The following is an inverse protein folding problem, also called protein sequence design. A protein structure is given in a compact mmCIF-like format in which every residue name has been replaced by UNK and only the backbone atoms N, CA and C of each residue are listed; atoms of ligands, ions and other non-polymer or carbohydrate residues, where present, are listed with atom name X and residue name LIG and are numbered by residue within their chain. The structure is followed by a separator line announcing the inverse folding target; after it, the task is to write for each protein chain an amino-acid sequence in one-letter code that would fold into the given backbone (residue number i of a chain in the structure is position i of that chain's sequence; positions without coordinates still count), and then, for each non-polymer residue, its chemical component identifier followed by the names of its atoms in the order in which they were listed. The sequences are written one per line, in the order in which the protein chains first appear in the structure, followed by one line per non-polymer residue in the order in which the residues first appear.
data_IF_075164893277
#
_entry.id   IF_075164893277
#
_cell.length_a   1.000
_cell.length_b   1.000
_cell.length_c   1.000
_cell.angle_alpha   90.00
_cell.angle_beta   90.00
_cell.angle_gamma   90.00
#
_symmetry.space_group_name_H-M   'P 1'
#
loop_
_entity.id
_entity.type
_entity.pdbx_description
1 polymer ?
#
# COMPACT_ATOMS: atom_id res chain seq x y z
N UNK A 1 -13.29 -0.18 -34.92
CA UNK A 1 -14.37 0.19 -33.66
C UNK A 1 -13.85 -1.08 -32.83
N UNK A 2 -13.40 -0.28 -31.63
CA UNK A 2 -13.27 -1.75 -30.33
C UNK A 2 -13.68 -1.34 -29.45
N UNK A 3 -14.60 -2.04 -28.67
CA UNK A 3 -15.98 -1.98 -27.71
C UNK A 3 -14.55 -1.56 -26.44
N UNK A 4 -15.07 -0.86 -25.65
CA UNK A 4 -14.42 -0.18 -24.09
C UNK A 4 -14.88 -1.50 -23.80
N UNK A 5 -13.90 -2.07 -23.13
CA UNK A 5 -13.80 -3.66 -22.04
C UNK A 5 -14.26 -3.05 -20.73
N UNK A 6 -15.70 -2.92 -20.33
CA UNK A 6 -16.19 -2.39 -18.95
C UNK A 6 -14.93 -3.18 -18.24
N UNK A 7 -15.02 -1.84 -17.16
CA UNK A 7 -14.55 -2.16 -15.99
C UNK A 7 -15.09 -2.88 -15.18
N UNK A 8 -15.04 -4.22 -14.40
CA UNK A 8 -15.87 -5.35 -13.63
C UNK A 8 -15.36 -4.65 -12.93
N UNK A 9 -16.72 -3.74 -12.06
CA UNK A 9 -17.31 -3.36 -10.32
C UNK A 9 -16.26 -4.51 -9.93
N UNK A 10 -15.42 -4.78 -8.95
CA UNK A 10 -15.16 -5.28 -8.31
C UNK A 10 -15.66 -5.09 -7.05
N UNK A 11 -16.49 -6.28 -6.51
CA UNK A 11 -17.27 -6.87 -5.12
C UNK A 11 -15.93 -7.22 -4.28
N UNK A 12 -15.82 -6.66 -3.30
CA UNK A 12 -15.08 -7.31 -2.07
C UNK A 12 -15.50 -8.68 -1.65
N UNK A 13 -14.33 -9.67 -1.88
CA UNK A 13 -15.02 -11.16 -1.63
C UNK A 13 -15.60 -10.67 -0.62
N UNK A 14 -17.09 -11.34 -0.07
CA UNK A 14 -17.33 -12.13 0.82
C UNK A 14 -17.17 -10.65 1.87
N UNK A 15 -17.85 -9.84 1.99
CA UNK A 15 -18.09 -8.67 3.05
C UNK A 15 -19.78 -9.22 4.18
N UNK A 16 -19.93 -9.72 3.63
CA UNK A 16 -21.54 -10.31 3.81
C UNK A 16 -21.73 -11.39 5.07
N UNK A 17 -20.28 -11.72 5.17
CA UNK A 17 -20.51 -13.30 6.05
C UNK A 17 -19.90 -13.00 7.91
N UNK A 18 -20.01 -12.04 8.23
CA UNK A 18 -19.29 -11.95 9.49
C UNK A 18 -19.78 -9.99 10.16
N UNK A 19 -20.99 -10.58 11.30
CA UNK A 19 -21.28 -9.02 12.25
C UNK A 19 -21.36 -7.69 11.65
N UNK A 20 -22.01 -7.18 11.97
CA UNK A 20 -22.39 -5.97 12.28
C UNK A 20 -21.41 -4.72 11.53
N UNK A 21 -21.25 -5.04 10.17
CA UNK A 21 -20.55 -3.67 9.17
C UNK A 21 -20.89 -2.99 9.34
N UNK A 22 -19.67 -1.78 9.82
CA UNK A 22 -19.90 -0.58 9.76
C UNK A 22 -20.53 -0.20 7.98
N UNK A 23 -22.30 0.39 8.16
CA UNK A 23 -22.41 0.80 6.96
C UNK A 23 -21.96 2.06 6.06
N UNK A 24 -20.32 2.23 6.47
CA UNK A 24 -19.57 2.87 5.67
C UNK A 24 -18.82 2.56 4.83
N UNK A 25 -18.73 2.77 3.64
CA UNK A 25 -18.37 2.64 2.53
C UNK A 25 -16.55 2.44 2.46
N UNK A 26 -15.98 1.72 2.38
CA UNK A 26 -14.29 1.70 2.19
C UNK A 26 -13.74 3.01 1.82
N UNK A 27 -12.80 3.22 2.34
CA UNK A 27 -11.80 4.62 2.50
C UNK A 27 -10.64 3.63 0.71
N UNK A 28 -11.45 4.73 -0.17
CA UNK A 28 -10.39 4.38 -1.33
C UNK A 28 -9.29 5.86 -1.80
N UNK A 29 -8.36 4.84 -2.21
CA UNK A 29 -7.07 5.67 -2.41
C UNK A 29 -6.39 5.37 -3.78
N UNK A 30 -6.48 6.27 -4.59
CA UNK A 30 -5.72 6.05 -5.95
C UNK A 30 -4.49 6.41 -6.15
N UNK A 31 -3.61 5.52 -6.63
CA UNK A 31 -1.86 6.56 -6.47
C UNK A 31 -1.42 6.36 -7.94
N UNK A 32 -1.13 7.65 -8.40
CA UNK A 32 -0.78 7.90 -9.84
C UNK A 32 0.75 8.28 -10.15
N UNK A 33 1.35 8.33 -10.72
CA UNK A 33 2.92 8.73 -11.08
C UNK A 33 2.50 10.01 -11.47
N UNK A 34 3.01 11.22 -11.30
CA UNK A 34 2.94 12.47 -11.14
C UNK A 34 4.13 13.17 -11.85
N UNK A 35 5.34 12.04 -11.81
CA UNK A 35 6.58 12.86 -12.76
C UNK A 35 6.91 12.52 -14.49
N UNK A 36 7.09 13.69 -14.91
CA UNK A 36 8.16 13.38 -16.12
C UNK A 36 9.11 11.96 -16.23
N UNK A 37 9.64 12.42 -17.26
CA UNK A 37 10.55 11.26 -17.54
C UNK A 37 12.05 11.64 -16.60
N UNK A 38 11.41 12.37 -15.64
CA UNK A 38 13.10 12.89 -14.58
C UNK A 38 12.55 12.73 -13.24
N UNK A 39 11.18 12.78 -13.04
CA UNK A 39 10.52 12.59 -11.65
C UNK A 39 9.76 11.23 -11.06
N UNK A 40 10.23 11.10 -10.05
CA UNK A 40 9.92 9.45 -9.78
C UNK A 40 8.37 10.21 -8.68
N UNK A 41 7.91 11.17 -8.59
CA UNK A 41 7.20 11.62 -7.31
C UNK A 41 5.50 10.51 -7.89
N UNK A 42 4.75 10.75 -6.71
CA UNK A 42 3.56 9.69 -6.86
C UNK A 42 2.38 10.85 -6.38
N UNK A 43 1.32 11.01 -6.88
CA UNK A 43 0.21 11.59 -5.98
C UNK A 43 -0.55 10.35 -5.65
N UNK A 44 -1.66 10.67 -4.82
CA UNK A 44 -2.01 9.81 -3.89
C UNK A 44 -3.70 10.66 -3.90
N UNK A 45 -4.90 10.18 -4.74
CA UNK A 45 -6.42 10.88 -4.78
C UNK A 45 -7.54 10.10 -3.98
N UNK A 46 -8.18 10.70 -3.99
CA UNK A 46 -9.61 10.21 -3.29
C UNK A 46 -10.09 9.33 -4.57
N UNK A 47 -11.41 8.83 -3.63
CA UNK A 47 -12.19 7.96 -4.68
C UNK A 47 -12.88 8.79 -5.92
N UNK A 48 -13.16 10.12 -5.77
CA UNK A 48 -12.99 11.05 -7.36
C UNK A 48 -11.76 11.05 -8.59
N UNK A 49 -10.81 10.00 -7.93
CA UNK A 49 -9.71 10.74 -8.79
C UNK A 49 -9.08 11.49 -9.21
N UNK A 50 -9.84 12.64 -8.36
CA UNK A 50 -9.10 14.15 -8.80
C UNK A 50 -8.21 15.09 -7.72
N UNK A 51 -8.89 14.64 -6.62
CA UNK A 51 -8.54 16.03 -5.67
C UNK A 51 -7.26 14.86 -4.49
N UNK A 52 -6.11 15.62 -4.62
CA UNK A 52 -5.06 15.18 -4.35
C UNK A 52 -4.84 15.30 -2.81
N UNK A 53 -5.32 14.52 -2.09
CA UNK A 53 -4.97 14.19 -0.67
C UNK A 53 -3.56 13.85 -0.28
N UNK A 54 -2.64 13.11 -1.08
CA UNK A 54 -1.02 13.05 -0.51
C UNK A 54 -0.29 12.94 -1.73
N UNK A 55 1.44 13.78 -1.60
CA UNK A 55 1.94 13.42 -2.59
C UNK A 55 3.08 12.71 -1.74
N UNK A 56 3.83 11.55 -2.59
CA UNK A 56 5.09 10.83 -2.17
C UNK A 56 6.28 11.70 -3.16
N UNK A 57 7.33 12.34 -2.39
CA UNK A 57 8.17 12.33 -3.20
C UNK A 57 9.64 11.51 -2.96
N UNK A 58 10.18 11.14 -4.31
CA UNK A 58 11.36 10.03 -4.53
C UNK A 58 12.42 11.11 -4.66
N UNK A 59 13.39 11.10 -3.45
CA UNK A 59 14.70 11.51 -3.13
C UNK A 59 15.46 11.23 -4.23
N UNK A 60 16.85 11.83 -5.14
CA UNK A 60 16.83 11.27 -6.38
C UNK A 60 18.39 11.10 -5.88
N UNK A 61 18.27 9.92 -5.35
CA UNK A 61 19.53 9.23 -5.28
C UNK A 61 19.95 7.46 -6.12
N UNK A 62 20.79 8.26 -6.80
CA UNK A 62 21.19 7.47 -8.15
C UNK A 62 21.78 5.85 -7.98
N UNK A 63 22.23 5.53 -7.02
CA UNK A 63 23.22 4.22 -6.63
C UNK A 63 23.84 3.69 -5.65
N UNK A 64 22.54 3.47 -4.61
CA UNK A 64 22.83 3.21 -3.54
C UNK A 64 21.85 1.80 -3.31
N UNK A 65 21.21 1.69 -3.72
CA UNK A 65 20.02 0.43 -3.77
C UNK A 65 19.85 0.67 -2.35
N UNK A 66 19.33 2.16 -1.72
CA UNK A 66 18.73 2.87 -0.68
C UNK A 66 17.62 3.44 -1.29
N UNK A 67 16.54 3.16 -0.35
CA UNK A 67 15.41 4.89 -0.95
C UNK A 67 14.87 5.93 0.03
N UNK A 68 14.46 7.15 0.30
CA UNK A 68 13.56 7.27 1.26
C UNK A 68 12.38 7.91 0.93
N UNK A 69 11.60 7.67 0.93
CA UNK A 69 10.57 8.76 0.48
C UNK A 69 9.42 9.54 1.90
N UNK A 70 8.89 10.89 0.97
CA UNK A 70 8.16 11.52 2.00
C UNK A 70 7.17 11.34 1.68
N UNK A 71 5.97 11.34 2.42
CA UNK A 71 4.54 11.42 2.46
C UNK A 71 4.26 12.75 2.78
N UNK A 72 3.44 13.40 2.06
CA UNK A 72 2.94 15.01 2.51
C UNK A 72 1.41 14.69 2.43
N UNK A 73 0.98 15.93 3.07
CA UNK A 73 -0.94 16.08 3.02
C UNK A 73 -0.64 17.06 1.47
N UNK A 74 -1.43 17.01 0.70
CA UNK A 74 -2.24 17.82 -0.56
C UNK A 74 -0.73 18.92 -1.24
N UNK A 75 0.12 18.09 -1.12
CA UNK A 75 1.18 18.46 -2.34
C UNK A 75 2.55 18.52 -1.40
N UNK A 76 3.26 18.78 -2.40
CA UNK A 76 5.11 18.44 -1.99
C UNK A 76 5.47 19.37 -0.71
N UNK A 77 4.73 20.63 -0.73
CA UNK A 77 5.43 21.74 0.06
C UNK A 77 4.32 21.24 1.50
N UNK A 78 3.27 20.27 1.49
CA UNK A 78 2.21 20.22 2.29
C UNK A 78 2.91 19.77 3.57
N UNK A 79 2.00 19.27 4.70
CA UNK A 79 2.44 18.71 6.29
C UNK A 79 3.13 17.10 5.93
N UNK A 80 4.15 17.06 6.42
CA UNK A 80 4.88 15.51 6.53
C UNK A 80 4.21 14.59 7.22
N UNK A 81 3.93 13.54 6.50
CA UNK A 81 3.00 12.47 7.51
C UNK A 81 4.04 11.65 8.23
N UNK A 82 4.51 11.22 7.03
CA UNK A 82 5.99 9.78 6.95
C UNK A 82 6.63 10.13 6.34
N UNK A 83 7.95 9.75 7.00
CA UNK A 83 8.95 8.90 6.01
C UNK A 83 9.21 7.73 5.73
N UNK A 84 9.18 6.57 4.85
CA UNK A 84 10.06 5.55 4.39
C UNK A 84 10.69 5.41 4.00
N UNK A 85 11.73 4.54 4.66
CA UNK A 85 13.15 4.31 4.48
C UNK A 85 13.73 3.40 4.14
N UNK A 86 14.26 2.43 3.18
CA UNK A 86 14.88 1.27 3.01
C UNK A 86 16.46 1.42 3.39
N UNK A 87 17.04 0.68 4.16
CA UNK A 87 18.25 0.78 4.22
C UNK A 87 18.93 0.16 2.98
N UNK A 88 20.38 -0.27 2.97
CA UNK A 88 21.19 -0.91 1.81
C UNK A 88 21.12 -2.23 1.30
N UNK A 89 20.57 -2.89 2.68
CA UNK A 89 20.84 -4.75 2.76
C UNK A 89 19.36 -4.53 3.49
N UNK A 90 18.55 -6.05 2.75
CA UNK A 90 17.70 -6.99 2.87
C UNK A 90 16.53 -6.29 2.22
N UNK A 91 15.25 -6.77 2.83
CA UNK A 91 14.05 -6.74 2.22
C UNK A 91 13.16 -5.77 2.84
N UNK A 92 13.49 -5.80 4.50
CA UNK A 92 12.47 -4.62 5.25
C UNK A 92 13.08 -3.07 4.92
N UNK A 93 12.22 -2.15 4.98
CA UNK A 93 11.97 -0.86 5.08
C UNK A 93 11.14 -0.19 6.48
N UNK A 94 11.83 0.52 7.09
CA UNK A 94 10.72 1.07 7.60
C UNK A 94 10.20 2.86 7.73
N UNK A 95 8.83 3.03 8.56
CA UNK A 95 7.91 3.52 8.64
C UNK A 95 8.45 4.57 9.54
N UNK A 96 8.63 6.08 9.12
CA UNK A 96 8.77 6.58 10.91
C UNK A 96 7.08 7.83 10.60
N UNK A 97 6.13 7.43 11.10
CA UNK A 97 5.33 8.83 11.34
C UNK A 97 5.55 10.11 12.40
N UNK A 98 5.37 10.98 11.39
CA UNK A 98 5.71 12.57 12.31
C UNK A 98 5.03 12.74 13.73
N UNK A 99 3.60 12.03 13.40
CA UNK A 99 3.20 12.63 14.76
C UNK A 99 4.38 12.36 16.08
N UNK A 100 4.61 11.02 15.90
CA UNK A 100 5.13 10.24 17.24
C UNK A 100 6.91 10.28 16.83
N UNK A 101 7.75 10.51 15.78
CA UNK A 101 8.81 10.01 15.37
C UNK A 101 9.42 8.94 15.64
N UNK A 102 8.66 7.94 15.91
CA UNK A 102 9.23 6.80 16.19
C UNK A 102 9.01 5.61 14.92
N UNK A 103 10.04 4.95 14.38
CA UNK A 103 10.14 4.34 13.14
C UNK A 103 10.08 2.89 13.69
N UNK A 104 8.92 2.27 12.73
CA UNK A 104 8.23 0.89 12.66
C UNK A 104 9.14 0.19 11.41
N UNK A 105 8.94 -1.20 11.99
CA UNK A 105 9.97 -1.50 10.76
C UNK A 105 8.56 -2.83 10.10
N UNK A 106 8.32 -3.03 8.63
CA UNK A 106 8.06 -3.58 7.71
C UNK A 106 8.89 -4.63 7.54
N UNK A 107 9.03 -5.73 7.58
CA UNK A 107 9.58 -6.81 7.04
C UNK A 107 9.11 -8.36 6.48
N UNK A 108 9.68 -8.56 5.72
CA UNK A 108 9.38 -10.18 5.21
C UNK A 108 9.27 -11.18 6.15
N UNK A 109 8.26 -11.81 6.20
CA UNK A 109 8.18 -13.30 7.30
C UNK A 109 9.08 -14.30 7.03
N UNK A 110 9.88 -13.99 5.47
CA UNK A 110 10.61 -15.16 5.62
C UNK A 110 11.71 -15.03 3.75
N UNK A 111 12.74 -15.68 3.94
CA UNK A 111 13.82 -15.21 2.69
C UNK A 111 12.82 -15.23 1.17
N UNK A 112 12.27 -16.35 1.37
CA UNK A 112 11.38 -16.78 0.34
C UNK A 112 9.71 -16.63 0.29
N UNK A 113 9.06 -15.94 1.58
CA UNK A 113 7.72 -15.33 2.12
C UNK A 113 7.59 -14.13 1.20
N UNK A 114 6.41 -14.21 0.38
CA UNK A 114 5.89 -12.74 -0.24
C UNK A 114 5.28 -11.80 0.71
N UNK A 115 5.10 -12.52 1.99
CA UNK A 115 4.51 -11.71 2.93
C UNK A 115 5.43 -10.83 3.57
N UNK A 116 4.75 -9.48 4.43
CA UNK A 116 5.12 -8.97 5.13
C UNK A 116 4.11 -8.51 6.37
N UNK A 117 5.30 -8.86 7.45
CA UNK A 117 4.90 -8.11 8.66
C UNK A 117 5.03 -7.00 9.20
N UNK A 118 3.82 -5.70 9.73
CA UNK A 118 4.21 -4.95 10.29
C UNK A 118 3.99 -5.09 11.87
N UNK A 119 3.56 -3.97 12.44
CA UNK A 119 3.87 -4.23 14.20
C UNK A 119 2.36 -2.88 13.83
N UNK A 120 1.33 -3.11 14.52
CA UNK A 120 0.60 -2.03 14.54
C UNK A 120 0.79 -1.05 15.94
N UNK A 121 1.26 0.38 15.80
CA UNK A 121 1.50 1.21 16.69
C UNK A 121 0.59 1.72 18.27
N UNK A 122 -0.53 1.28 17.01
CA UNK A 122 -1.79 1.65 18.25
C UNK A 122 -1.88 0.55 19.66
N UNK A 123 -1.75 -0.58 18.82
CA UNK A 123 -1.61 -1.85 19.90
C UNK A 123 -0.22 -3.03 19.73
N UNK A 124 -0.94 -3.93 20.37
CA UNK A 124 0.44 -5.06 20.50
C UNK A 124 0.02 -6.05 19.37
N UNK A 125 -1.33 -5.72 18.31
CA UNK A 125 -1.14 -6.86 17.33
C UNK A 125 -0.22 -6.39 16.12
N UNK A 126 0.13 -7.52 15.67
CA UNK A 126 0.48 -7.38 14.10
C UNK A 126 -0.50 -7.68 13.01
N UNK A 127 -0.07 -6.82 11.95
CA UNK A 127 -0.59 -7.65 10.60
C UNK A 127 0.40 -7.52 9.75
N UNK A 128 -0.14 -8.27 8.34
CA UNK A 128 0.55 -8.79 7.83
C UNK A 128 -0.37 -9.13 6.20
N UNK A 129 0.78 -7.85 5.43
CA UNK A 129 0.21 -8.01 4.08
C UNK A 129 0.42 -9.41 3.34
N UNK A 130 -0.45 -10.08 2.71
CA UNK A 130 -0.26 -11.27 1.52
C UNK A 130 -0.22 -10.94 0.33
N UNK A 131 0.03 -11.66 -0.34
CA UNK A 131 -0.23 -11.62 -1.94
C UNK A 131 -1.75 -12.17 -1.84
N UNK A 132 -2.26 -11.96 -3.21
CA UNK A 132 -3.92 -12.15 -2.82
C UNK A 132 -3.71 -13.74 -4.45
N UNK A 133 -2.39 -13.84 -4.43
CA UNK A 133 -2.20 -15.48 -5.21
C UNK A 133 -2.58 -16.16 -6.43
N UNK A 134 -2.56 -14.81 -7.10
CA UNK A 134 -2.72 -16.08 -8.67
C UNK A 134 -1.59 -15.02 -9.30
N UNK A 135 -1.06 -15.84 -10.56
CA UNK A 135 -0.19 -15.50 -11.20
C UNK A 135 -0.47 -13.81 -12.15
N UNK A 136 -1.64 -13.57 -12.09
CA UNK A 136 -1.97 -12.39 -13.16
C UNK A 136 -2.45 -11.24 -12.41
N UNK A 137 -1.94 -11.62 -10.90
CA UNK A 137 -2.51 -10.44 -9.55
C UNK A 137 -1.46 -10.92 -8.72
N UNK A 138 -0.02 -11.06 -8.93
CA UNK A 138 1.18 -11.42 -8.32
C UNK A 138 1.22 -10.10 -7.66
N UNK A 139 1.31 -9.24 -7.73
CA UNK A 139 1.39 -7.42 -6.90
C UNK A 139 0.00 -6.95 -6.50
N UNK A 140 -1.12 -8.20 -6.15
CA UNK A 140 -2.15 -7.12 -5.04
C UNK A 140 -2.18 -7.97 -3.92
N UNK A 141 -2.24 -7.12 -2.87
CA UNK A 141 -2.15 -7.68 -1.54
C UNK A 141 -2.95 -7.01 -0.55
N UNK A 142 -3.24 -8.02 0.46
CA UNK A 142 -4.83 -8.08 1.17
C UNK A 142 -3.91 -7.85 2.82
N UNK A 143 -4.40 -7.17 3.60
CA UNK A 143 -3.54 -6.87 5.05
C UNK A 143 -4.89 -7.52 5.78
N UNK A 144 -4.20 -8.55 6.53
CA UNK A 144 -4.89 -9.02 7.92
C UNK A 144 -4.28 -9.20 9.15
N UNK A 145 -4.78 -9.37 10.34
CA UNK A 145 -4.18 -9.33 11.45
C UNK A 145 -3.16 -10.71 11.57
N UNK A 146 -2.28 -10.61 12.41
CA UNK A 146 -1.43 -12.13 12.23
C UNK A 146 -2.30 -13.08 12.72
N UNK A 147 -2.53 -12.46 14.23
CA UNK A 147 -3.71 -13.54 14.74
C UNK A 147 -5.18 -14.48 14.15
N UNK A 148 -5.51 -13.94 12.36
CA UNK A 148 -6.13 -14.67 11.78
C UNK A 148 -5.60 -15.36 10.55
N UNK A 149 -4.50 -15.25 10.58
CA UNK A 149 -3.77 -15.77 9.88
C UNK A 149 -3.72 -17.57 9.72
N UNK A 150 -4.05 -18.14 10.59
CA UNK A 150 -4.26 -19.59 10.89
C UNK A 150 -6.06 -19.77 10.04
N UNK A 151 -6.88 -18.98 10.47
CA UNK A 151 -8.14 -18.98 9.83
C UNK A 151 -8.43 -19.24 8.10
N UNK A 152 -9.15 -20.11 8.03
CA UNK A 152 -9.33 -20.05 6.51
C UNK A 152 -9.58 -18.59 6.17
N UNK A 153 -9.36 -18.61 4.45
CA UNK A 153 -9.00 -17.31 3.75
C UNK A 153 -10.56 -16.66 4.30
N UNK A 154 -11.82 -16.81 4.17
CA UNK A 154 -12.90 -16.73 3.78
C UNK A 154 -13.45 -16.56 5.12
N UNK A 155 -12.85 -16.68 5.94
CA UNK A 155 -13.19 -16.38 7.51
C UNK A 155 -12.05 -15.18 8.38
N UNK A 156 -11.12 -14.53 7.50
CA UNK A 156 -10.36 -13.20 7.96
C UNK A 156 -10.88 -12.17 7.46
N UNK A 157 -10.78 -11.03 8.35
CA UNK A 157 -11.15 -9.82 8.04
C UNK A 157 -10.33 -9.19 6.99
N UNK A 158 -10.63 -8.66 6.29
CA UNK A 158 -9.62 -7.69 5.01
C UNK A 158 -10.02 -6.46 5.90
N UNK A 159 -8.59 -6.14 6.41
CA UNK A 159 -7.93 -4.67 6.86
C UNK A 159 -7.88 -4.01 5.44
N UNK A 160 -7.08 -4.09 4.20
CA UNK A 160 -7.21 -3.32 3.17
C UNK A 160 -6.55 -4.20 2.56
N UNK A 161 -6.83 -3.59 0.77
CA UNK A 161 -6.72 -4.61 -0.20
C UNK A 161 -5.67 -3.13 -1.07
N UNK A 162 -4.42 -3.99 -1.64
CA UNK A 162 -3.91 -3.09 -2.43
C UNK A 162 -3.95 -3.78 -3.41
N UNK A 163 -4.68 -2.82 -4.47
CA UNK A 163 -4.67 -3.58 -6.20
C UNK A 163 -3.08 -2.70 -7.40
N UNK A 164 -2.86 -3.86 -7.78
CA UNK A 164 -2.26 -2.93 -8.99
C UNK A 164 -2.55 -3.25 -10.20
N UNK A 165 -2.31 -2.43 -10.87
CA UNK A 165 -3.25 -2.53 -12.25
C UNK A 165 -2.34 -3.10 -13.19
N UNK A 166 -2.82 -4.13 -14.45
CA UNK A 166 -2.44 -4.43 -15.28
C UNK A 166 -1.95 -3.72 -16.36
N UNK A 167 -2.06 -2.95 -16.43
CA UNK A 167 -1.53 -2.28 -17.95
C UNK A 167 -2.16 -1.04 -17.92
N UNK A 168 -1.45 -0.10 -16.76
CA UNK A 168 -2.09 1.02 -16.61
C UNK A 168 -0.35 1.83 -16.62
N UNK A 169 0.32 2.81 -17.91
CA UNK A 169 1.77 3.66 -17.50
C UNK A 169 1.41 4.37 -16.61
N UNK A 170 0.65 5.25 -15.32
CA UNK A 170 0.47 6.08 -15.22
C UNK A 170 -0.27 6.20 -13.55
N UNK A 171 -0.51 4.07 -13.77
CA UNK A 171 -1.38 4.73 -12.43
C UNK A 171 -0.77 3.21 -11.34
N UNK A 172 -0.20 3.60 -10.53
CA UNK A 172 1.04 2.77 -9.56
C UNK A 172 -0.48 1.61 -8.62
N UNK A 173 -1.35 2.00 -8.36
CA UNK A 173 -2.59 0.97 -7.68
C UNK A 173 -3.49 1.56 -7.14
N UNK A 174 -4.44 0.89 -6.64
CA UNK A 174 -5.82 1.31 -5.76
C UNK A 174 -5.51 0.91 -4.16
N UNK A 175 -5.65 1.62 -3.49
CA UNK A 175 -5.73 0.91 -2.13
C UNK A 175 -7.41 1.51 -1.52
N UNK A 176 -7.74 0.21 -1.06
CA UNK A 176 -9.27 0.12 -0.43
C UNK A 176 -9.32 -0.52 1.17
N UNK A 177 -9.36 0.79 2.55
CA UNK A 177 -9.12 -0.13 3.37
C UNK A 177 -10.47 0.02 4.10
N UNK A 178 -10.56 -1.32 4.99
CA UNK A 178 -11.86 -1.01 6.01
C UNK A 178 -12.18 0.25 6.50
N UNK A 179 -13.30 0.68 6.76
CA UNK A 179 -13.57 1.88 7.71
C UNK A 179 -13.63 2.00 8.97
N UNK A 180 -13.71 0.38 9.88
CA UNK A 180 -13.32 0.55 11.23
C UNK A 180 -11.42 0.99 11.67
N UNK A 181 -10.87 0.95 10.56
CA UNK A 181 -9.47 0.87 10.44
C UNK A 181 -9.43 2.43 9.56
N UNK A 182 -10.26 3.42 9.71
CA UNK A 182 -9.70 4.61 9.04
C UNK A 182 -8.70 5.38 10.48
N UNK A 183 -8.84 5.33 11.42
CA UNK A 183 -7.75 5.99 12.46
C UNK A 183 -6.15 5.05 11.80
N UNK A 184 -5.64 4.78 11.30
CA UNK A 184 -4.80 4.10 10.60
C UNK A 184 -4.48 4.04 9.31
N UNK A 185 -5.42 4.52 8.82
CA UNK A 185 -5.17 4.91 7.09
C UNK A 185 -3.80 5.07 6.55
N UNK A 186 -3.47 6.58 7.55
CA UNK A 186 -1.96 6.67 6.56
C UNK A 186 -0.57 5.88 7.25
N UNK A 187 -0.61 5.04 8.26
CA UNK A 187 -0.40 3.90 8.59
C UNK A 187 -0.05 2.67 7.42
N UNK A 188 -1.32 2.05 6.80
CA UNK A 188 -1.47 1.23 6.12
C UNK A 188 -1.23 2.02 4.39
N UNK A 189 -1.66 3.19 4.38
CA UNK A 189 -1.00 3.93 2.91
C UNK A 189 0.42 3.77 2.94
N UNK A 190 0.68 3.98 3.85
CA UNK A 190 2.17 4.39 4.02
C UNK A 190 3.30 2.44 3.61
N UNK A 191 2.61 1.86 4.44
CA UNK A 191 3.50 0.06 4.44
C UNK A 191 2.59 0.05 2.95
N UNK A 192 1.60 0.43 2.13
CA UNK A 192 1.47 0.15 1.12
C UNK A 192 2.20 0.21 0.03
N UNK A 193 2.75 1.69 0.21
CA UNK A 193 3.38 2.50 -0.80
C UNK A 193 5.12 1.88 -0.32
N UNK A 194 5.22 1.28 0.32
CA UNK A 194 6.79 0.97 0.69
C UNK A 194 6.82 -0.79 0.00
N UNK A 195 5.77 -1.26 0.23
CA UNK A 195 5.72 -2.42 -0.60
C UNK A 195 5.54 -2.72 -2.10
N UNK A 196 4.90 -1.39 -2.66
CA UNK A 196 4.85 -0.98 -3.92
C UNK A 196 5.81 -1.05 -4.60
N UNK A 197 6.50 -0.09 -3.85
CA UNK A 197 8.27 0.31 -4.07
C UNK A 197 9.42 -0.58 -4.22
N UNK A 198 9.32 -1.58 -2.85
CA UNK A 198 9.76 -2.73 -3.37
C UNK A 198 9.69 -3.36 -3.87
N UNK A 199 8.00 -3.84 -4.69
CA UNK A 199 8.18 -4.75 -5.84
C UNK A 199 8.64 -3.80 -6.98
N UNK A 200 8.41 -2.50 -7.05
CA UNK A 200 8.83 -2.06 -8.40
C UNK A 200 10.78 -2.37 -8.63
N UNK A 201 11.33 -1.90 -7.76
CA UNK A 201 12.88 -2.19 -7.10
C UNK A 201 13.19 -3.53 -8.01
N UNK A 202 12.36 -4.55 -7.60
CA UNK A 202 12.11 -6.42 -8.01
C UNK A 202 11.98 -6.13 -9.49
N UNK A 203 10.77 -5.52 -10.16
CA UNK A 203 10.74 -5.43 -11.53
C UNK A 203 11.92 -4.95 -12.19
N UNK A 204 12.45 -3.84 -11.81
CA UNK A 204 13.59 -3.19 -12.49
C UNK A 204 14.78 -4.14 -12.43
N UNK A 205 15.26 -4.89 -11.86
CA UNK A 205 16.44 -5.62 -11.39
C UNK A 205 16.31 -7.16 -12.55
N UNK A 206 14.92 -7.32 -12.87
CA UNK A 206 14.82 -8.40 -13.76
C UNK A 206 14.98 -7.79 -15.09
N UNK A 207 15.19 -6.79 -15.50
CA UNK A 207 15.16 -6.48 -16.74
C UNK A 207 16.40 -5.46 -17.12
#
# INVERSE_FOLDING_TARGET
MGNPKEDTEFTLPSYDAATSASHLPPIEFHVYRSGGLFSKDDVVTGPDKQTVLYHLTFPVKFFSGRWDLTLRRHGPQGQEVCKIAKGSWGDSFDVTMAVDGKPFRIQRSGVFSPKYLMHNAASTEYYCWQPDGHFIHMYDYSLYKESELDLPKEQRLTIAHWRTPSWAVTKDGTLLIHPDHAFEQELILASALGIEERARERRNRNH
#
